data_IF_985666643560
#
_entry.id   IF_985666643560
#
_cell.length_a   1.000
_cell.length_b   1.000
_cell.length_c   1.000
_cell.angle_alpha   90.00
_cell.angle_beta   90.00
_cell.angle_gamma   90.00
#
_symmetry.space_group_name_H-M   'P 1'
#
loop_
_entity.id
_entity.type
_entity.pdbx_description
1 polymer ?
#
# COMPACT_ATOMS: atom_id res chain seq x y z
N UNK A 1 -25.46 -35.93 -22.25
CA UNK A 1 -25.32 -34.78 -22.52
C UNK A 1 -24.58 -33.87 -21.27
N UNK A 2 -23.22 -33.11 -21.25
CA UNK A 2 -21.98 -32.63 -20.49
C UNK A 2 -22.82 -31.42 -20.39
N UNK A 3 -22.83 -31.17 -19.09
CA UNK A 3 -23.23 -30.01 -18.80
C UNK A 3 -22.53 -28.94 -18.48
N UNK A 4 -21.52 -28.35 -18.97
CA UNK A 4 -20.52 -27.48 -18.84
C UNK A 4 -20.74 -26.34 -17.99
N UNK A 5 -19.75 -26.23 -16.45
CA UNK A 5 -20.01 -25.26 -15.83
C UNK A 5 -19.65 -23.98 -15.95
N UNK A 6 -19.95 -22.62 -16.01
CA UNK A 6 -19.35 -21.56 -16.69
C UNK A 6 -18.69 -21.42 -15.58
N UNK A 7 -17.55 -21.18 -15.96
CA UNK A 7 -16.39 -20.14 -15.30
C UNK A 7 -17.04 -19.03 -15.29
N UNK A 8 -17.45 -18.52 -14.14
CA UNK A 8 -17.34 -17.08 -13.75
C UNK A 8 -16.25 -17.08 -13.43
N UNK A 9 -15.47 -15.68 -13.12
CA UNK A 9 -15.46 -14.39 -13.24
C UNK A 9 -14.22 -13.91 -14.04
N UNK A 10 -14.78 -13.36 -15.30
CA UNK A 10 -15.06 -12.05 -15.82
C UNK A 10 -13.89 -11.16 -15.73
N UNK A 11 -12.86 -11.28 -16.52
CA UNK A 11 -11.47 -10.19 -16.69
C UNK A 11 -12.26 -9.09 -16.49
N UNK A 12 -11.85 -8.61 -14.80
CA UNK A 12 -12.18 -7.13 -14.80
C UNK A 12 -11.06 -6.21 -15.54
N UNK A 13 -11.27 -5.57 -16.82
CA UNK A 13 -10.53 -4.61 -17.26
C UNK A 13 -10.80 -3.65 -16.73
N UNK A 14 -10.11 -3.54 -15.92
CA UNK A 14 -9.85 -2.06 -15.43
C UNK A 14 -9.29 -0.53 -16.13
N UNK A 15 -9.87 0.30 -16.60
CA UNK A 15 -9.80 0.98 -17.15
C UNK A 15 -8.60 1.63 -17.00
N UNK A 16 -7.62 1.82 -17.97
CA UNK A 16 -6.28 2.52 -17.91
C UNK A 16 -6.11 3.84 -17.88
N UNK A 17 -6.84 4.12 -16.51
CA UNK A 17 -7.00 5.72 -16.06
C UNK A 17 -5.86 5.70 -14.74
N UNK A 18 -4.60 5.62 -14.90
CA UNK A 18 -3.24 6.05 -13.78
C UNK A 18 -3.57 5.03 -12.55
N UNK A 19 -1.87 4.65 -12.51
CA UNK A 19 -2.06 3.44 -11.47
C UNK A 19 -2.33 3.79 -10.28
N UNK A 20 -3.30 3.32 -9.37
CA UNK A 20 -3.41 3.46 -8.13
C UNK A 20 -2.20 4.20 -7.15
N UNK A 21 -2.15 5.19 -6.33
CA UNK A 21 -1.03 5.36 -5.30
C UNK A 21 -0.38 5.02 -4.81
N UNK A 22 -0.94 4.19 -4.05
CA UNK A 22 -0.26 2.77 -3.18
C UNK A 22 -1.07 1.48 -3.22
N UNK A 23 -0.58 0.36 -3.62
CA UNK A 23 -1.19 -0.93 -3.36
C UNK A 23 -0.29 -2.03 -2.58
N UNK A 24 -1.31 -2.35 -1.75
CA UNK A 24 -0.53 -3.46 -0.54
C UNK A 24 -1.09 -4.70 -1.08
N UNK A 25 -0.59 -5.76 -1.42
CA UNK A 25 -0.76 -7.44 -1.20
C UNK A 25 -0.38 -7.81 -0.65
N UNK A 26 -1.08 -8.53 0.33
CA UNK A 26 -0.66 -9.69 1.42
C UNK A 26 -1.12 -11.19 1.00
N UNK A 27 -0.41 -11.83 0.67
CA UNK A 27 -1.19 -13.37 0.37
C UNK A 27 -1.75 -13.96 1.75
N UNK A 28 -1.21 -13.88 2.96
CA UNK A 28 -1.48 -14.45 3.97
C UNK A 28 -1.10 -13.65 5.35
N UNK A 29 -0.87 -13.47 6.21
CA UNK A 29 -1.20 -12.79 7.55
C UNK A 29 0.60 -12.43 7.60
N UNK A 30 0.96 -13.91 7.26
CA UNK A 30 2.59 -14.04 7.76
C UNK A 30 3.50 -13.73 6.91
N UNK A 31 3.17 -13.45 5.42
CA UNK A 31 3.75 -13.21 4.32
C UNK A 31 4.53 -11.99 4.04
N UNK A 32 5.47 -11.54 3.54
CA UNK A 32 5.81 -10.46 3.27
C UNK A 32 5.34 -9.65 2.18
N UNK A 33 4.77 -8.27 2.65
CA UNK A 33 3.67 -7.40 1.58
C UNK A 33 4.28 -7.38 -0.15
N UNK A 34 3.62 -7.38 -1.10
CA UNK A 34 4.33 -6.72 -2.68
C UNK A 34 3.37 -5.64 -2.56
N UNK A 35 4.71 -4.52 -2.48
CA UNK A 35 3.97 -2.90 -2.23
C UNK A 35 4.45 -2.26 -3.60
N UNK A 36 3.69 -1.91 -4.30
CA UNK A 36 3.60 -1.43 -5.38
C UNK A 36 3.25 0.66 -5.35
N UNK A 37 3.98 1.39 -5.77
CA UNK A 37 3.81 2.78 -5.04
C UNK A 37 3.67 3.95 -6.54
N UNK A 38 2.49 3.64 -7.30
CA UNK A 38 2.25 4.81 -8.70
C UNK A 38 2.71 3.91 -9.46
N UNK A 39 2.43 2.55 -9.39
CA UNK A 39 2.12 1.28 -10.36
C UNK A 39 3.45 0.68 -10.26
N UNK A 40 4.68 1.21 -9.69
CA UNK A 40 5.59 0.74 -9.71
C UNK A 40 5.96 -0.16 -8.13
N UNK A 41 6.55 -1.72 -8.75
CA UNK A 41 6.99 -2.53 -7.44
C UNK A 41 8.01 -1.67 -6.49
N UNK A 42 7.61 -1.82 -4.92
CA UNK A 42 9.39 -1.38 -4.21
C UNK A 42 9.71 -2.89 -3.86
N UNK A 43 11.03 -2.99 -4.15
CA UNK A 43 11.55 -4.18 -3.62
C UNK A 43 12.35 -3.77 -2.34
N UNK A 44 13.04 -4.84 -1.83
CA UNK A 44 14.21 -4.37 -0.77
C UNK A 44 13.27 -3.63 0.40
N UNK A 45 11.97 -3.94 0.75
CA UNK A 45 11.50 -2.99 1.88
C UNK A 45 11.94 -2.86 3.29
N UNK A 46 12.33 -2.58 4.18
CA UNK A 46 12.81 -2.35 5.44
C UNK A 46 11.63 -2.68 6.48
N UNK A 47 10.69 -0.95 5.84
CA UNK A 47 9.71 -0.99 6.35
C UNK A 47 8.29 -0.69 5.80
N UNK A 48 7.15 -0.90 6.24
CA UNK A 48 5.71 -0.25 5.72
C UNK A 48 4.82 -0.28 6.58
N UNK A 49 4.84 0.59 6.82
CA UNK A 49 3.33 1.93 7.83
C UNK A 49 2.34 1.88 7.16
N UNK A 50 1.18 1.72 7.38
CA UNK A 50 0.63 2.00 6.19
C UNK A 50 -1.10 2.25 7.55
N UNK A 51 -1.60 3.16 8.12
CA UNK A 51 -2.34 3.49 8.92
C UNK A 51 -3.82 4.17 8.20
N UNK A 52 -5.29 3.93 8.52
CA UNK A 52 -6.43 5.17 7.98
C UNK A 52 -6.81 4.73 9.27
N UNK A 53 -7.87 5.48 9.67
CA UNK A 53 -8.82 6.16 10.33
C UNK A 53 -10.13 6.62 9.95
N UNK A 54 -11.12 6.30 10.30
CA UNK A 54 -12.38 6.83 9.72
C UNK A 54 -12.61 8.38 10.02
N UNK A 55 -12.85 9.52 9.86
CA UNK A 55 -12.93 10.52 10.45
C UNK A 55 -14.45 10.24 11.15
N UNK A 56 -14.24 10.86 12.37
CA UNK A 56 -15.67 10.95 13.02
C UNK A 56 -15.43 12.40 13.64
N UNK A 57 -16.56 12.94 14.60
CA UNK A 57 -16.87 14.03 15.31
C UNK A 57 -15.20 14.97 16.00
N UNK A 58 -14.64 13.87 16.13
CA UNK A 58 -13.62 14.38 16.81
C UNK A 58 -12.03 15.39 16.09
N UNK A 59 -12.31 15.24 15.02
CA UNK A 59 -11.56 15.78 13.90
C UNK A 59 -11.29 15.22 12.60
N UNK A 60 -10.01 15.83 12.17
CA UNK A 60 -9.70 14.90 10.54
C UNK A 60 -8.60 14.03 10.93
N UNK A 61 -8.62 12.67 10.37
CA UNK A 61 -7.73 12.36 10.69
C UNK A 61 -6.60 11.53 9.18
N UNK A 62 -5.65 12.30 8.85
CA UNK A 62 -5.31 11.99 7.84
C UNK A 62 -4.78 10.33 7.61
N UNK A 63 -4.58 9.78 6.12
CA UNK A 63 -4.17 8.81 6.21
C UNK A 63 -2.38 8.92 6.08
N UNK A 64 -2.21 7.48 7.15
CA UNK A 64 -0.74 7.63 7.11
C UNK A 64 -0.25 6.89 6.09
N UNK A 65 1.28 7.09 5.34
CA UNK A 65 2.19 6.36 4.78
C UNK A 65 3.42 6.47 5.23
N UNK A 66 3.85 5.16 5.64
CA UNK A 66 6.20 5.20 5.86
C UNK A 66 6.55 3.92 5.16
N UNK A 67 7.25 4.03 4.40
CA UNK A 67 7.43 3.12 3.65
C UNK A 67 8.87 3.56 3.26
N UNK A 68 9.88 2.86 4.12
CA UNK A 68 11.22 2.47 3.87
C UNK A 68 11.59 1.57 3.04
N UNK A 69 12.22 1.45 2.44
CA UNK A 69 13.40 0.17 1.14
C UNK A 69 14.52 0.64 0.99
N UNK A 70 15.58 0.24 0.41
CA UNK A 70 16.71 0.60 -0.17
C UNK A 70 16.66 0.48 -1.19
N UNK A 71 17.06 1.42 -1.95
CA UNK A 71 16.75 1.64 -3.58
C UNK A 71 18.24 1.09 -4.16
N UNK A 72 17.88 0.04 -4.80
CA UNK A 72 19.65 -0.71 -5.41
C UNK A 72 20.53 0.20 -6.65
N UNK A 73 19.62 1.56 -6.77
CA UNK A 73 20.53 2.76 -7.16
C UNK A 73 21.11 3.85 -6.79
N UNK A 74 20.77 3.47 -5.60
CA UNK A 74 21.04 4.86 -4.41
C UNK A 74 22.32 3.98 -4.04
N UNK A 75 23.64 5.03 -4.52
CA UNK A 75 25.12 5.00 -3.43
C UNK A 75 24.45 4.98 -1.93
N UNK A 76 23.68 5.64 -1.33
CA UNK A 76 23.24 6.28 -0.13
C UNK A 76 21.81 6.08 0.54
N UNK A 77 22.59 4.67 1.28
CA UNK A 77 21.11 4.27 2.72
C UNK A 77 19.67 3.85 1.76
N UNK A 78 18.74 3.98 2.84
CA UNK A 78 17.73 3.75 2.86
C UNK A 78 17.10 4.71 1.81
N UNK A 79 15.69 4.79 1.44
CA UNK A 79 15.00 5.88 0.96
C UNK A 79 13.53 6.25 1.52
N UNK A 80 12.47 6.76 1.68
CA UNK A 80 11.50 6.88 2.16
C UNK A 80 10.52 7.49 1.30
N UNK A 81 9.21 6.85 1.13
CA UNK A 81 7.76 7.57 0.89
C UNK A 81 7.24 7.74 1.68
N UNK A 82 6.94 9.11 2.18
CA UNK A 82 6.37 9.60 3.72
C UNK A 82 5.09 10.46 3.37
N UNK A 83 4.16 10.39 4.03
CA UNK A 83 2.69 10.97 4.17
C UNK A 83 2.51 10.94 5.59
N UNK A 84 2.00 12.50 5.79
CA UNK A 84 0.98 12.61 6.94
C UNK A 84 1.98 11.95 8.52
N UNK A 85 3.15 12.33 8.52
CA UNK A 85 4.15 11.54 9.48
C UNK A 85 3.63 12.21 10.73
N UNK A 86 3.80 13.55 10.13
CA UNK A 86 3.62 14.59 11.80
C UNK A 86 2.15 13.68 12.32
N UNK A 87 0.85 13.75 11.90
CA UNK A 87 -0.06 13.50 12.35
C UNK A 87 -0.26 12.14 12.93
N UNK A 88 0.97 10.88 12.35
CA UNK A 88 1.09 9.59 13.07
C UNK A 88 1.30 9.66 14.62
N UNK A 89 2.37 10.99 14.49
CA UNK A 89 3.68 10.71 15.44
C UNK A 89 2.70 11.41 17.26
N UNK A 90 1.95 12.35 16.36
CA UNK A 90 0.65 13.14 17.84
C UNK A 90 -0.05 12.37 18.31
N UNK A 91 -0.36 11.10 17.87
CA UNK A 91 -1.49 9.84 17.94
C UNK A 91 -0.77 8.98 17.98
N UNK A 92 0.36 8.91 18.32
CA UNK A 92 1.39 7.51 19.33
C UNK A 92 1.23 8.09 20.73
N UNK A 93 1.36 9.54 20.85
CA UNK A 93 1.84 10.55 22.26
C UNK A 93 0.87 10.25 23.12
N UNK A 94 -0.29 10.36 22.78
CA UNK A 94 -1.57 10.31 23.69
C UNK A 94 -1.96 8.61 23.69
#
# INVERSE_FOLDING_TARGET
MCIEKPSLTKVVKLSKEKPPLLQIELDDIDSVPRVFYKGKEIKRKIRVDFSFLTNDDTGFRPTHIDIEYIDEESKFGSKSIVYNRYFYNERKEK
#
